data_IF_989130371701
#
_entry.id   IF_989130371701
#
_cell.length_a   1.000
_cell.length_b   1.000
_cell.length_c   1.000
_cell.angle_alpha   90.00
_cell.angle_beta   90.00
_cell.angle_gamma   90.00
#
_symmetry.space_group_name_H-M   'P 1'
#
loop_
_entity.id
_entity.type
_entity.pdbx_description
1 polymer ?
#
# COMPACT_ATOMS: atom_id res chain seq x y z
N UNK A 1 0.08 1.44 -0.21
CA UNK A 1 1.93 1.28 0.00
C UNK A 1 1.61 1.32 1.34
N UNK A 2 1.62 2.37 2.36
CA UNK A 2 1.73 2.88 4.19
C UNK A 2 1.43 1.49 4.68
N UNK A 3 0.26 0.73 4.73
CA UNK A 3 -0.27 -0.36 5.40
C UNK A 3 0.73 -1.68 4.68
N UNK A 4 1.43 -1.67 3.47
CA UNK A 4 2.38 -2.64 3.26
C UNK A 4 3.50 -2.69 4.04
N UNK A 5 4.00 -1.51 4.05
CA UNK A 5 5.29 -1.39 5.01
C UNK A 5 5.43 -1.35 6.57
N UNK A 6 3.41 -1.32 7.09
CA UNK A 6 3.72 -1.54 8.38
C UNK A 6 3.91 -3.15 8.59
N UNK A 7 2.78 -3.98 7.70
CA UNK A 7 2.99 -5.27 8.29
C UNK A 7 3.92 -5.93 7.27
N UNK A 8 5.15 -5.26 6.54
CA UNK A 8 6.43 -5.90 6.21
C UNK A 8 7.00 -6.15 7.56
N UNK A 9 6.77 -5.08 8.74
CA UNK A 9 7.53 -4.48 9.74
C UNK A 9 7.39 -5.62 10.91
N UNK A 10 5.87 -6.13 10.60
CA UNK A 10 5.09 -6.37 12.22
C UNK A 10 5.19 -7.89 11.62
N UNK A 11 5.50 -8.69 10.38
CA UNK A 11 5.68 -9.64 10.03
C UNK A 11 6.93 -9.87 10.47
N UNK A 12 8.01 -8.89 10.06
CA UNK A 12 9.50 -9.37 10.24
C UNK A 12 9.70 -9.93 8.56
N UNK A 13 9.15 -9.36 7.83
CA UNK A 13 9.74 -10.04 6.10
C UNK A 13 11.06 -10.14 6.26
N UNK A 14 11.69 -10.81 5.54
CA UNK A 14 13.05 -10.79 5.14
C UNK A 14 12.77 -9.92 3.96
N UNK A 15 14.24 -10.05 3.38
CA UNK A 15 14.50 -8.71 2.64
C UNK A 15 13.65 -9.55 1.16
N UNK A 16 13.78 -10.62 0.34
CA UNK A 16 12.59 -11.39 -0.56
C UNK A 16 11.36 -11.06 -0.06
N UNK A 17 10.93 -11.55 1.22
CA UNK A 17 9.41 -11.67 1.64
C UNK A 17 9.21 -9.89 1.24
N UNK A 18 9.59 -8.98 1.77
CA UNK A 18 9.35 -7.62 1.42
C UNK A 18 8.96 -7.32 0.28
N UNK A 19 10.04 -7.23 -0.91
CA UNK A 19 10.13 -7.39 -2.15
C UNK A 19 9.59 -7.55 -2.89
N UNK A 20 8.79 -8.88 -2.32
CA UNK A 20 7.71 -9.38 -3.45
C UNK A 20 6.34 -9.33 -2.60
N UNK A 21 6.18 -8.61 -1.74
CA UNK A 21 5.10 -7.74 -0.83
C UNK A 21 4.60 -6.54 -1.53
N UNK A 22 5.90 -5.79 -1.79
CA UNK A 22 6.51 -4.39 -2.35
C UNK A 22 5.69 -4.31 -3.64
N UNK A 23 6.49 -5.43 -4.66
CA UNK A 23 6.25 -5.14 -6.14
C UNK A 23 4.94 -5.60 -6.11
N UNK A 24 4.48 -6.77 -5.36
CA UNK A 24 2.97 -7.15 -5.40
C UNK A 24 1.95 -6.17 -5.29
N UNK A 25 1.79 -5.15 -4.31
CA UNK A 25 1.48 -4.48 -4.01
C UNK A 25 1.44 -3.13 -4.72
N UNK A 26 2.50 -2.90 -5.81
CA UNK A 26 2.36 -2.30 -7.07
C UNK A 26 1.71 -3.15 -8.25
N UNK A 27 1.63 -4.37 -8.14
CA UNK A 27 0.85 -4.44 -9.23
C UNK A 27 -0.59 -4.76 -8.99
N UNK A 28 -1.07 -4.87 -7.79
CA UNK A 28 -2.43 -4.72 -7.17
C UNK A 28 -3.09 -2.84 -8.15
N UNK A 29 -1.75 -1.93 -7.33
CA UNK A 29 -2.49 -0.63 -7.68
C UNK A 29 -2.38 -0.32 -8.93
N UNK A 30 -1.96 -0.93 -9.94
CA UNK A 30 -1.78 -0.80 -11.58
C UNK A 30 -2.96 -1.80 -12.14
N UNK A 31 -3.44 -2.21 -11.31
CA UNK A 31 -4.74 -2.72 -11.68
C UNK A 31 -5.73 -2.24 -12.25
N UNK A 32 -5.47 -0.91 -11.16
CA UNK A 32 -6.42 0.45 -11.39
C UNK A 32 -6.46 1.22 -12.60
N UNK A 33 -5.53 0.78 -13.56
CA UNK A 33 -5.44 1.60 -15.14
C UNK A 33 -6.20 0.24 -15.91
N UNK A 34 -6.20 -0.47 -15.67
CA UNK A 34 -7.40 -1.16 -16.29
C UNK A 34 -8.62 -1.28 -15.90
N UNK A 35 -9.54 -0.86 -14.86
CA UNK A 35 -10.83 -0.19 -14.60
C UNK A 35 -10.27 0.97 -14.96
N UNK A 36 -9.61 1.83 -15.10
CA UNK A 36 -9.91 3.24 -15.65
C UNK A 36 -9.84 3.09 -17.27
N UNK A 37 -9.40 2.37 -18.22
CA UNK A 37 -9.81 2.44 -19.44
C UNK A 37 -11.12 1.75 -19.85
N UNK A 38 -11.45 1.03 -18.89
CA UNK A 38 -13.39 0.61 -19.24
C UNK A 38 -14.01 1.65 -18.56
N UNK A 39 -13.67 2.15 -17.29
CA UNK A 39 -14.29 3.28 -16.90
C UNK A 39 -14.49 4.77 -18.09
N UNK A 40 -13.36 5.06 -18.72
CA UNK A 40 -13.45 5.76 -19.57
C UNK A 40 -13.87 5.68 -20.86
N UNK A 41 -13.84 4.26 -21.05
CA UNK A 41 -14.66 4.05 -22.56
C UNK A 41 -16.61 4.16 -22.11
N UNK A 42 -16.70 4.10 -20.98
CA UNK A 42 -17.89 3.82 -20.31
C UNK A 42 -18.59 5.48 -20.01
N UNK A 43 -17.81 6.19 -19.54
CA UNK A 43 -18.12 7.44 -19.04
C UNK A 43 -17.65 8.78 -19.85
N UNK A 44 -16.54 8.21 -20.51
CA UNK A 44 -15.77 9.76 -20.84
C UNK A 44 -14.86 9.88 -20.52
N UNK A 45 -13.90 10.66 -21.07
CA UNK A 45 -12.46 10.75 -20.08
C UNK A 45 -12.76 12.16 -19.26
N UNK A 46 -13.80 12.97 -19.53
CA UNK A 46 -14.11 14.03 -18.35
C UNK A 46 -14.50 13.62 -16.29
N UNK A 47 -14.98 12.55 -17.00
CA UNK A 47 -15.21 11.83 -15.82
C UNK A 47 -14.12 11.20 -14.78
N UNK A 48 -13.09 11.15 -15.67
CA UNK A 48 -11.76 10.80 -14.49
C UNK A 48 -11.27 12.17 -13.75
N UNK A 49 -11.86 13.72 -14.40
CA UNK A 49 -11.71 14.63 -13.33
C UNK A 49 -12.57 15.21 -12.61
N UNK A 50 -13.90 14.08 -12.20
CA UNK A 50 -14.96 14.60 -11.72
C UNK A 50 -14.60 13.80 -10.18
N UNK A 51 -14.86 14.80 -9.18
CA UNK A 51 -14.66 14.19 -8.23
C UNK A 51 -15.76 13.92 -7.42
N UNK A 52 -16.41 13.98 -7.45
CA UNK A 52 -17.85 13.51 -7.61
C UNK A 52 -18.13 12.00 -7.87
N UNK A 53 -18.02 11.91 -8.46
CA UNK A 53 -17.93 10.49 -9.28
C UNK A 53 -17.04 9.90 -8.55
N UNK A 54 -15.16 10.23 -8.85
CA UNK A 54 -14.39 8.93 -8.26
C UNK A 54 -14.98 8.95 -6.82
N UNK A 55 -15.77 10.03 -5.67
CA UNK A 55 -16.11 9.25 -4.66
C UNK A 55 -16.73 8.72 -4.07
N UNK A 56 -17.83 8.31 -5.38
CA UNK A 56 -19.04 7.52 -5.55
C UNK A 56 -18.51 6.04 -5.33
N UNK A 57 -18.88 4.95 -5.00
CA UNK A 57 -19.03 3.97 -5.10
C UNK A 57 -18.52 3.20 -6.46
N UNK A 58 -19.40 3.50 -7.45
CA UNK A 58 -19.66 3.52 -9.18
C UNK A 58 -18.46 3.75 -9.83
N UNK A 59 -18.10 4.67 -9.39
CA UNK A 59 -16.53 5.54 -10.29
C UNK A 59 -15.71 4.89 -9.52
N UNK A 60 -14.97 3.71 -9.32
CA UNK A 60 -13.63 3.13 -9.13
C UNK A 60 -13.06 2.54 -10.12
N UNK A 61 -12.23 2.68 -10.35
CA UNK A 61 -11.58 2.24 -11.65
C UNK A 61 -10.98 0.67 -10.77
N UNK A 62 -11.63 -0.72 -10.41
CA UNK A 62 -11.39 -1.58 -10.23
C UNK A 62 -11.65 -2.37 -11.27
N UNK A 63 -10.47 -3.19 -11.54
CA UNK A 63 -10.46 -4.53 -12.37
C UNK A 63 -10.92 -5.62 -11.56
N UNK A 64 -9.50 -6.83 -11.96
CA UNK A 64 -9.74 -7.77 -11.90
C UNK A 64 -9.23 -8.28 -10.20
N UNK A 65 -7.96 -7.65 -9.98
CA UNK A 65 -7.40 -7.73 -8.63
C UNK A 65 -8.14 -7.28 -7.45
N UNK A 66 -9.46 -6.65 -7.45
CA UNK A 66 -10.13 -6.20 -6.83
C UNK A 66 -11.90 -6.63 -6.36
N UNK A 67 -11.22 -8.25 -7.42
CA UNK A 67 -12.82 -9.15 -7.25
C UNK A 67 -12.08 -10.19 -6.63
N UNK A 68 -12.77 -11.03 -5.74
CA UNK A 68 -12.77 -12.49 -5.17
C UNK A 68 -11.84 -13.65 -5.87
N UNK A 69 -12.57 -13.14 -6.81
CA UNK A 69 -12.48 -14.13 -8.75
C UNK A 69 -10.43 -14.11 -8.33
N UNK A 70 -9.42 -13.06 -8.64
CA UNK A 70 -8.75 -12.99 -8.36
C UNK A 70 -7.69 -13.72 -7.81
N UNK A 71 -8.26 -14.75 -6.77
CA UNK A 71 -7.96 -15.75 -5.69
C UNK A 71 -7.39 -16.78 -6.92
N UNK A 72 -7.58 -17.07 -7.65
CA UNK A 72 -7.45 -18.06 -9.41
C UNK A 72 -5.79 -17.78 -9.02
N UNK A 73 -5.56 -16.07 -9.76
CA UNK A 73 -4.64 -15.73 -9.62
C UNK A 73 -3.21 -15.24 -8.97
N UNK A 74 -3.94 -14.87 -8.04
CA UNK A 74 -3.03 -14.94 -6.51
C UNK A 74 -2.59 -15.70 -6.04
N UNK A 75 -3.71 -17.01 -5.78
CA UNK A 75 -3.12 -18.19 -4.89
C UNK A 75 -2.41 -19.09 -5.70
N UNK A 76 -2.49 -19.02 -6.85
CA UNK A 76 -1.10 -20.27 -7.55
C UNK A 76 0.06 -19.72 -7.41
N UNK A 77 0.54 -17.92 -7.82
CA UNK A 77 0.96 -17.42 -7.46
C UNK A 77 2.15 -17.21 -6.17
N UNK A 78 1.07 -17.25 -5.20
CA UNK A 78 1.33 -17.79 -3.31
C UNK A 78 2.52 -19.03 -3.43
N UNK A 79 1.48 -19.82 -4.12
CA UNK A 79 2.15 -21.80 -4.21
C UNK A 79 3.28 -21.45 -4.63
N UNK A 80 3.30 -20.31 -5.96
CA UNK A 80 4.77 -20.71 -6.27
C UNK A 80 6.01 -20.07 -5.88
N UNK A 81 5.73 -18.87 -5.41
CA UNK A 81 6.81 -17.86 -4.20
C UNK A 81 6.78 -18.50 -2.90
N UNK A 82 6.25 -19.52 -2.55
CA UNK A 82 6.40 -20.39 -1.03
C UNK A 82 6.21 -19.75 0.14
N UNK A 83 5.47 -18.50 -0.04
CA UNK A 83 5.38 -17.24 0.46
C UNK A 83 3.83 -17.13 0.74
N UNK A 84 3.00 -17.52 1.59
CA UNK A 84 1.77 -16.59 1.94
C UNK A 84 1.29 -15.39 1.71
N UNK A 85 2.41 -14.66 1.44
CA UNK A 85 2.34 -13.43 1.64
C UNK A 85 1.71 -12.47 0.32
N UNK A 86 1.74 -12.93 -1.09
CA UNK A 86 0.69 -12.54 -1.80
C UNK A 86 -0.44 -12.75 -1.54
N UNK A 87 -1.26 -13.44 -1.04
CA UNK A 87 -2.34 -14.09 -0.51
C UNK A 87 -2.81 -13.19 0.27
N UNK A 88 -1.92 -13.05 1.74
CA UNK A 88 -2.43 -11.97 2.91
C UNK A 88 -2.09 -10.66 2.37
N UNK A 89 -1.76 -9.79 1.63
CA UNK A 89 -1.29 -8.52 0.97
C UNK A 89 -2.42 -8.55 -0.07
N UNK A 90 -2.86 -8.84 -0.83
CA UNK A 90 -4.02 -9.30 -1.53
C UNK A 90 -5.46 -9.21 -0.96
N UNK A 91 -5.55 -9.87 0.12
CA UNK A 91 -6.67 -10.29 1.21
C UNK A 91 -6.93 -9.11 1.76
N UNK A 92 -5.86 -8.76 2.68
CA UNK A 92 -5.76 -7.20 3.46
C UNK A 92 -6.44 -6.30 2.48
N UNK A 93 -5.94 -6.16 1.07
CA UNK A 93 -6.27 -5.11 0.34
C UNK A 93 -7.65 -4.84 0.10
N UNK A 94 -8.48 -6.59 -0.35
CA UNK A 94 -9.63 -6.10 -0.62
C UNK A 94 -10.16 -6.10 0.16
N UNK A 95 -10.41 -6.88 1.70
CA UNK A 95 -10.66 -6.26 2.72
C UNK A 95 -10.87 -4.90 3.08
N UNK A 96 -9.92 -4.54 2.74
CA UNK A 96 -10.24 -3.12 2.98
C UNK A 96 -10.95 -2.06 1.72
N UNK A 97 -11.07 -2.56 0.59
CA UNK A 97 -11.81 -1.74 -0.59
C UNK A 97 -13.33 -2.66 -0.07
N UNK A 98 -13.58 -3.59 0.74
CA UNK A 98 -15.19 -4.18 1.01
C UNK A 98 -15.40 -2.97 2.30
N UNK A 99 -14.68 -2.96 3.06
CA UNK A 99 -14.75 -2.12 3.99
C UNK A 99 -15.36 -0.20 3.57
N UNK A 100 -14.17 0.27 2.55
CA UNK A 100 -14.48 1.40 2.17
C UNK A 100 -16.00 0.98 1.54
N UNK A 101 -16.19 0.72 0.65
CA UNK A 101 -17.29 0.78 -0.25
C UNK A 101 -18.71 0.47 0.18
N UNK A 102 -19.13 -0.71 1.62
CA UNK A 102 -20.13 -0.88 2.12
C UNK A 102 -20.08 -0.45 3.48
N UNK A 103 -18.96 0.36 4.41
CA UNK A 103 -19.61 0.78 5.29
C UNK A 103 -18.54 2.39 5.67
N UNK A 104 -17.85 2.78 5.25
CA UNK A 104 -16.80 3.85 5.43
C UNK A 104 -17.05 5.16 4.53
N UNK A 105 -17.17 4.60 3.28
CA UNK A 105 -17.12 5.80 2.34
C UNK A 105 -15.60 5.97 1.92
N UNK A 106 -15.87 6.23 0.55
CA UNK A 106 -14.46 6.84 -0.20
C UNK A 106 -13.64 8.14 0.62
N UNK A 107 -12.31 7.92 0.47
CA UNK A 107 -11.81 9.56 0.93
C UNK A 107 -12.99 9.79 2.18
N UNK A 108 -13.04 9.28 3.19
CA UNK A 108 -13.37 9.34 4.39
C UNK A 108 -13.12 9.83 5.55
N UNK A 109 -13.25 10.39 6.23
CA UNK A 109 -12.46 10.77 7.61
C UNK A 109 -12.09 9.77 8.21
N UNK A 110 -12.19 8.45 8.58
CA UNK A 110 -12.17 7.27 8.90
C UNK A 110 -10.60 6.47 8.22
N UNK A 111 -10.80 6.65 6.88
CA UNK A 111 -9.82 5.91 6.25
C UNK A 111 -8.45 7.30 6.58
N UNK A 112 -8.75 8.51 6.67
CA UNK A 112 -7.77 9.25 7.22
C UNK A 112 -7.09 8.73 8.97
N UNK A 113 -7.95 8.51 9.37
CA UNK A 113 -7.42 8.23 10.72
C UNK A 113 -6.59 7.10 10.88
N UNK A 114 -7.18 6.17 9.94
CA UNK A 114 -6.74 4.72 10.36
C UNK A 114 -5.46 4.90 9.12
N UNK A 115 -5.10 5.58 8.00
CA UNK A 115 -4.09 6.09 7.50
C UNK A 115 -3.01 6.88 8.63
N UNK A 116 -2.95 7.98 9.10
CA UNK A 116 -2.55 8.29 10.27
C UNK A 116 -1.92 7.41 11.55
N UNK A 117 -2.77 6.29 11.97
CA UNK A 117 -2.73 5.49 12.80
C UNK A 117 -1.46 4.00 12.00
N UNK A 118 -1.35 4.15 10.64
CA UNK A 118 -0.79 3.07 10.21
C UNK A 118 0.91 3.92 10.29
N UNK A 119 0.76 4.82 9.41
CA UNK A 119 2.16 6.10 9.53
C UNK A 119 2.48 6.06 10.97
N UNK A 120 1.69 6.83 11.48
CA UNK A 120 2.30 6.51 13.28
C UNK A 120 2.74 5.07 14.14
N UNK A 121 2.09 4.33 13.88
CA UNK A 121 2.57 3.04 14.07
C UNK A 121 4.20 2.72 13.41
N UNK A 122 3.92 2.61 11.88
CA UNK A 122 5.17 2.28 11.29
C UNK A 122 6.88 3.24 11.74
N UNK A 123 6.01 4.71 12.29
CA UNK A 123 7.03 5.76 12.45
C UNK A 123 7.55 5.18 13.83
N UNK A 124 6.80 4.85 15.08
CA UNK A 124 7.16 4.63 16.26
C UNK A 124 7.92 2.99 16.25
N UNK A 125 7.74 2.48 15.17
CA UNK A 125 8.28 0.71 15.56
C UNK A 125 9.73 0.76 14.92
N UNK A 126 9.60 1.49 13.70
CA UNK A 126 11.12 2.54 13.13
C UNK A 126 12.22 3.24 14.25
N UNK A 127 11.79 4.39 14.77
CA UNK A 127 11.70 5.10 16.08
C UNK A 127 12.58 4.26 17.23
N UNK A 128 11.60 3.20 17.58
CA UNK A 128 12.21 2.31 18.90
C UNK A 128 12.97 1.45 18.32
N UNK A 129 13.56 0.59 17.41
CA UNK A 129 14.51 0.12 16.69
C UNK A 129 15.66 0.92 17.00
N UNK A 130 15.39 2.16 16.12
CA UNK A 130 16.43 2.97 16.38
C UNK A 130 17.59 3.39 17.63
N UNK A 131 16.51 3.66 18.63
CA UNK A 131 16.65 3.47 20.24
C UNK A 131 16.76 2.45 20.71
N UNK A 132 16.67 1.15 20.26
CA UNK A 132 17.33 -0.12 20.96
C UNK A 132 18.83 -0.24 20.33
N UNK A 133 18.96 -0.21 18.67
CA UNK A 133 20.26 0.13 18.39
C UNK A 133 21.04 0.90 18.85
N UNK A 134 20.88 1.81 19.66
CA UNK A 134 21.73 2.96 20.13
C UNK A 134 22.00 3.67 19.07
N UNK A 135 21.26 3.94 18.08
CA UNK A 135 21.12 4.92 16.15
C UNK A 135 20.66 6.25 16.56
N UNK A 136 19.90 6.51 17.60
CA UNK A 136 19.47 7.71 18.06
C UNK A 136 19.06 7.17 19.47
N UNK A 137 18.96 8.65 20.13
CA UNK A 137 18.76 8.83 21.45
C UNK A 137 17.19 9.69 21.90
N UNK A 138 16.75 10.66 20.67
CA UNK A 138 15.82 11.32 20.66
C UNK A 138 15.27 11.32 19.20
N UNK A 139 14.06 11.34 19.39
CA UNK A 139 13.16 11.81 18.09
C UNK A 139 13.95 12.63 17.41
N UNK A 140 14.50 14.01 17.47
CA UNK A 140 15.05 14.53 16.80
C UNK A 140 16.24 14.25 15.89
N UNK A 141 16.71 13.61 16.55
CA UNK A 141 18.02 12.22 16.03
C UNK A 141 17.45 11.54 15.35
N UNK A 142 16.24 10.72 15.48
CA UNK A 142 15.90 10.02 14.00
C UNK A 142 15.27 10.44 13.05
N UNK A 143 14.66 11.59 13.67
CA UNK A 143 14.25 12.03 12.08
C UNK A 143 14.99 12.98 11.80
N UNK A 144 16.72 13.26 11.94
CA UNK A 144 17.56 13.80 11.39
C UNK A 144 18.05 12.56 10.75
N UNK A 145 18.22 11.25 11.15
CA UNK A 145 19.14 10.30 10.55
C UNK A 145 18.15 9.65 9.28
N UNK A 146 17.20 9.92 9.57
CA UNK A 146 15.73 9.46 7.85
C UNK A 146 15.58 10.31 7.25
N UNK A 147 15.97 11.64 7.51
CA UNK A 147 16.02 12.67 6.29
C UNK A 147 17.06 12.92 5.07
N UNK A 148 18.41 12.42 6.61
CA UNK A 148 20.23 11.97 6.25
C UNK A 148 20.09 11.02 4.93
N UNK A 149 19.12 10.06 4.94
CA UNK A 149 19.40 9.06 4.11
C UNK A 149 18.99 9.26 3.15
N UNK A 150 17.81 9.63 3.27
CA UNK A 150 16.61 9.74 1.80
C UNK A 150 17.53 10.77 1.05
N UNK A 151 18.31 11.84 1.85
CA UNK A 151 18.96 12.97 0.96
C UNK A 151 20.29 12.05 0.06
N UNK A 152 21.00 10.65 0.97
CA UNK A 152 22.41 10.52 0.10
C UNK A 152 21.27 9.58 -0.89
N UNK A 153 20.12 8.62 -0.64
CA UNK A 153 19.51 8.19 -2.07
C UNK A 153 19.62 8.76 -3.39
N UNK A 154 19.47 10.53 -3.13
CA UNK A 154 19.34 11.37 -4.48
C UNK A 154 20.43 12.23 -4.77
N UNK A 155 21.62 11.86 -4.11
CA UNK A 155 22.69 12.06 -4.69
C UNK A 155 23.58 10.86 -5.75
N UNK A 156 23.31 11.73 -6.76
CA UNK A 156 24.27 10.79 -8.28
C UNK A 156 25.30 10.08 -8.01
N UNK A 157 25.22 8.17 -7.58
CA UNK A 157 26.77 7.87 -7.50
C UNK A 157 27.63 8.06 -8.90
N UNK A 158 28.46 9.34 -8.47
CA UNK A 158 29.75 9.17 -9.94
C UNK A 158 30.47 7.91 -9.88
N UNK A 159 29.67 7.16 -11.11
CA UNK A 159 30.69 5.83 -11.18
C UNK A 159 31.64 6.30 -11.80
#
# INVERSE_FOLDING_TARGET
MVVCLLLIELMHLDRNDAFVALVFGVFIDLDHLFGLRDYVQANGVMAVFDMDDIVNPGGHWKSLMHSPIAVMVVGPVSIASRLAVPLLFWGIHVLMDIVQEQVLGVLSTQEFVFLFLAAAGLVTMRYARCIAAGSASTLAEYLRFEVGGIKALSKPRIL
#
